data_IF_762977541622
#
_entry.id   IF_762977541622
#
_cell.length_a   1.000
_cell.length_b   1.000
_cell.length_c   1.000
_cell.angle_alpha   90.00
_cell.angle_beta   90.00
_cell.angle_gamma   90.00
#
_symmetry.space_group_name_H-M   'P 1'
#
loop_
_entity.id
_entity.type
_entity.pdbx_description
1 polymer ?
#
# COMPACT_ATOMS: atom_id res chain seq x y z
N UNK A 1 -6.13 -10.65 7.23
CA UNK A 1 -4.66 -10.90 7.50
C UNK A 1 -3.53 -10.09 6.40
N UNK A 2 -2.98 -9.15 6.68
CA UNK A 2 -2.38 -8.45 5.18
C UNK A 2 -0.58 -8.55 5.20
N UNK A 3 -0.04 -8.86 3.83
CA UNK A 3 1.21 -9.28 3.82
C UNK A 3 1.81 -9.08 4.88
N UNK A 4 2.09 -7.71 5.58
CA UNK A 4 2.90 -6.43 6.17
C UNK A 4 2.62 -7.10 7.97
N UNK A 5 1.54 -7.52 8.91
CA UNK A 5 1.02 -8.32 9.54
C UNK A 5 1.81 -9.66 9.70
N UNK A 6 2.19 -10.80 8.44
CA UNK A 6 2.74 -11.67 8.40
C UNK A 6 4.10 -11.88 8.35
N UNK A 7 4.70 -10.39 7.78
CA UNK A 7 6.06 -10.39 7.95
C UNK A 7 6.30 -9.96 9.52
N UNK A 8 5.92 -9.33 10.04
CA UNK A 8 5.68 -8.08 11.35
C UNK A 8 5.61 -9.58 12.36
N UNK A 9 4.76 -11.14 12.08
CA UNK A 9 4.47 -11.92 12.65
C UNK A 9 5.94 -12.99 13.14
N UNK A 10 6.31 -13.30 11.44
CA UNK A 10 7.59 -14.12 11.60
C UNK A 10 8.54 -13.58 12.58
N UNK A 11 9.42 -12.21 11.72
CA UNK A 11 10.20 -11.82 12.73
C UNK A 11 10.45 -11.34 13.88
N UNK A 12 9.30 -11.91 15.42
CA UNK A 12 9.22 -11.22 16.16
C UNK A 12 9.66 -12.87 17.28
N UNK A 13 10.16 -12.45 18.25
CA UNK A 13 10.82 -13.68 18.89
C UNK A 13 9.83 -13.85 19.83
N UNK A 14 9.60 -15.76 20.58
CA UNK A 14 8.68 -17.04 21.07
C UNK A 14 7.46 -16.08 21.87
N UNK A 15 7.89 -14.78 22.99
CA UNK A 15 6.93 -14.27 23.51
C UNK A 15 6.39 -13.26 22.78
N UNK A 16 7.27 -12.38 22.02
CA UNK A 16 6.44 -11.06 21.14
C UNK A 16 5.85 -11.65 20.00
N UNK A 17 5.63 -13.13 19.87
CA UNK A 17 5.06 -13.77 18.84
C UNK A 17 3.21 -13.60 19.92
N UNK A 18 3.25 -14.50 20.36
CA UNK A 18 2.18 -14.77 21.56
C UNK A 18 1.38 -13.02 21.66
N UNK A 19 1.95 -12.11 22.27
CA UNK A 19 1.54 -11.08 22.10
C UNK A 19 1.14 -10.08 21.06
N UNK A 20 1.84 -10.75 19.83
CA UNK A 20 1.32 -9.81 19.29
C UNK A 20 0.11 -10.98 18.20
N UNK A 21 -0.34 -11.94 17.99
CA UNK A 21 -1.50 -12.60 17.97
C UNK A 21 -2.62 -12.32 18.91
N UNK A 22 -1.91 -11.87 20.26
CA UNK A 22 -2.95 -11.55 21.32
C UNK A 22 -4.00 -10.25 20.89
N UNK A 23 -2.50 -9.22 20.41
CA UNK A 23 -3.14 -7.53 20.05
C UNK A 23 -3.75 -7.23 18.75
N UNK A 24 -3.37 -8.57 17.50
CA UNK A 24 -4.09 -9.23 16.77
C UNK A 24 -5.70 -9.01 16.88
N UNK A 25 -6.17 -10.37 17.55
CA UNK A 25 -7.16 -10.62 17.98
C UNK A 25 -7.95 -9.71 18.70
N UNK A 26 -7.51 -8.60 19.52
CA UNK A 26 -7.88 -7.39 19.93
C UNK A 26 -8.27 -6.52 19.52
N UNK A 27 -7.91 -6.77 18.23
CA UNK A 27 -7.80 -5.15 17.41
C UNK A 27 -9.28 -4.90 16.67
N UNK A 28 -9.79 -4.02 16.44
CA UNK A 28 -11.60 -3.96 16.13
C UNK A 28 -11.17 -4.14 14.78
N UNK A 29 -12.36 -4.92 14.51
CA UNK A 29 -12.30 -5.56 12.90
C UNK A 29 -11.96 -4.67 11.74
N UNK A 30 -11.16 -5.65 11.14
CA UNK A 30 -10.58 -5.18 9.95
C UNK A 30 -11.63 -4.16 8.95
N UNK A 31 -11.67 -2.92 8.90
CA UNK A 31 -12.64 -1.85 8.48
C UNK A 31 -12.30 -1.41 7.22
N UNK A 32 -12.36 -2.39 5.75
CA UNK A 32 -11.95 -1.36 4.66
C UNK A 32 -12.36 0.10 4.52
N UNK A 33 -12.99 0.38 5.07
CA UNK A 33 -13.33 1.84 5.11
C UNK A 33 -12.23 2.70 5.02
N UNK A 34 -10.78 1.96 5.94
CA UNK A 34 -9.31 2.69 6.35
C UNK A 34 -8.35 2.45 5.58
N UNK A 35 -8.72 1.48 4.47
CA UNK A 35 -7.52 1.65 3.29
C UNK A 35 -7.14 2.68 2.82
N UNK A 36 -5.81 2.88 3.96
CA UNK A 36 -4.85 3.44 3.29
C UNK A 36 -4.43 3.90 1.79
N UNK A 37 -4.44 3.09 1.27
CA UNK A 37 -3.92 2.83 -0.32
C UNK A 37 -5.04 2.29 -0.88
N UNK A 38 -6.05 2.23 -1.06
CA UNK A 38 -7.36 2.02 -1.63
C UNK A 38 -7.13 2.98 -2.79
N UNK A 39 -6.87 3.88 -2.41
CA UNK A 39 -7.18 5.30 -3.90
C UNK A 39 -5.60 4.96 -4.91
N UNK A 40 -4.50 4.27 -4.13
CA UNK A 40 -3.47 3.90 -5.12
C UNK A 40 -3.18 2.84 -5.78
N UNK A 41 -3.74 1.70 -5.10
CA UNK A 41 -4.04 0.58 -5.97
C UNK A 41 -5.78 0.55 -7.03
N UNK A 42 -6.67 1.79 -6.71
CA UNK A 42 -7.59 1.30 -8.22
C UNK A 42 -6.96 2.80 -9.04
N UNK A 43 -5.95 3.39 -8.48
CA UNK A 43 -4.78 4.46 -9.52
C UNK A 43 -4.11 3.19 -10.83
N UNK A 44 -3.47 2.24 -10.00
CA UNK A 44 -2.71 1.40 -10.50
C UNK A 44 -3.25 0.41 -11.19
N UNK A 45 -4.48 -0.14 -11.28
CA UNK A 45 -5.62 -0.82 -12.07
C UNK A 45 -5.81 -0.18 -13.06
N UNK A 46 -6.08 1.55 -13.02
CA UNK A 46 -6.75 2.13 -14.17
C UNK A 46 -5.72 2.75 -15.11
N UNK A 47 -4.95 2.41 -14.33
CA UNK A 47 -3.15 3.04 -15.41
C UNK A 47 -3.19 1.95 -16.52
N UNK A 48 -3.17 0.30 -16.03
CA UNK A 48 -2.72 -0.56 -16.69
C UNK A 48 -4.26 -0.97 -17.51
N UNK A 49 -5.11 -0.83 -17.16
CA UNK A 49 -6.42 -0.83 -17.99
C UNK A 49 -6.88 -0.27 -19.14
N UNK A 50 -6.80 1.23 -18.77
CA UNK A 50 -6.72 2.06 -19.60
C UNK A 50 -5.80 2.94 -20.26
N UNK A 51 -4.56 2.10 -19.92
CA UNK A 51 -3.34 2.86 -20.75
C UNK A 51 -3.10 4.08 -20.75
N UNK A 52 -3.19 4.77 -18.86
CA UNK A 52 -3.37 6.21 -18.99
C UNK A 52 -1.66 6.56 -18.75
N UNK A 53 -1.50 7.65 -19.25
CA UNK A 53 0.14 8.35 -18.66
C UNK A 53 0.42 8.37 -17.44
N UNK A 54 1.18 8.30 -17.01
CA UNK A 54 1.95 8.24 -15.77
C UNK A 54 1.41 9.79 -15.11
N UNK A 55 0.94 10.41 -15.43
CA UNK A 55 0.59 11.89 -14.89
C UNK A 55 -0.65 11.40 -14.16
N UNK A 56 -1.19 10.45 -14.37
CA UNK A 56 -2.39 9.85 -13.46
C UNK A 56 -1.85 9.54 -11.68
N UNK A 57 -0.61 9.72 -11.95
CA UNK A 57 -0.28 9.46 -10.27
C UNK A 57 0.29 11.02 -9.60
N UNK A 58 0.47 11.98 -10.47
CA UNK A 58 0.57 13.41 -10.05
C UNK A 58 -0.69 13.82 -9.53
N UNK A 59 -1.87 13.55 -10.18
CA UNK A 59 -3.30 14.05 -10.14
C UNK A 59 -3.48 12.66 -8.55
N UNK A 60 -3.10 11.90 -8.33
CA UNK A 60 -3.61 11.08 -6.68
C UNK A 60 -3.11 11.75 -6.10
N UNK A 61 -1.29 12.38 -5.98
CA UNK A 61 -0.94 13.03 -4.96
C UNK A 61 -1.81 13.78 -4.31
N UNK A 62 -2.13 14.73 -5.76
CA UNK A 62 -2.66 15.77 -4.95
C UNK A 62 -4.12 15.75 -4.22
N UNK A 63 -4.66 14.54 -4.94
CA UNK A 63 -5.77 14.85 -4.15
C UNK A 63 -6.30 13.63 -2.65
N UNK A 64 -4.97 12.92 -2.42
CA UNK A 64 -5.09 12.42 -1.00
C UNK A 64 -4.47 13.55 -0.11
N UNK A 65 -5.12 13.02 1.42
CA UNK A 65 -4.73 13.69 2.63
C UNK A 65 -3.58 13.97 2.89
N UNK A 66 -2.85 15.67 2.78
CA UNK A 66 -1.74 15.82 3.26
C UNK A 66 -0.83 14.47 4.15
N UNK A 67 -1.45 14.03 5.59
CA UNK A 67 -0.89 12.90 6.14
C UNK A 67 -0.10 11.87 5.27
N UNK A 68 -0.74 11.50 4.25
CA UNK A 68 -0.38 10.64 3.01
C UNK A 68 0.56 10.84 2.13
N UNK A 69 0.40 12.13 1.71
CA UNK A 69 1.44 12.20 0.41
C UNK A 69 2.83 12.20 -0.05
N UNK A 70 3.54 11.93 1.24
CA UNK A 70 4.91 11.46 1.58
C UNK A 70 5.17 10.08 1.18
N UNK A 71 4.16 9.63 1.91
CA UNK A 71 4.28 7.97 1.32
C UNK A 71 3.67 7.76 0.20
N UNK A 72 2.87 8.47 -0.37
CA UNK A 72 2.38 8.22 -1.97
C UNK A 72 3.62 8.14 -2.92
N UNK A 73 3.99 9.48 -2.91
CA UNK A 73 4.87 9.67 -3.39
C UNK A 73 6.46 8.71 -3.52
N UNK A 74 6.78 8.18 -2.39
CA UNK A 74 7.58 7.29 -2.31
C UNK A 74 7.44 5.98 -2.96
N UNK A 75 6.31 5.62 -2.60
CA UNK A 75 5.74 4.36 -3.44
C UNK A 75 5.28 4.63 -4.75
N UNK A 76 4.63 5.64 -5.20
CA UNK A 76 4.96 5.45 -6.73
C UNK A 76 6.27 6.01 -7.59
N UNK A 77 7.28 6.61 -6.83
CA UNK A 77 8.82 7.00 -7.07
C UNK A 77 9.15 5.37 -7.10
N UNK A 78 9.08 4.31 -6.27
CA UNK A 78 9.41 3.08 -6.73
C UNK A 78 8.59 2.48 -7.75
N UNK A 79 7.28 2.33 -8.06
CA UNK A 79 6.63 1.78 -8.66
C UNK A 79 6.80 2.36 -10.07
N UNK A 80 6.96 3.70 -10.33
CA UNK A 80 7.55 4.17 -11.37
C UNK A 80 9.04 3.32 -12.33
N UNK A 81 10.16 3.49 -11.33
CA UNK A 81 10.67 2.53 -11.52
C UNK A 81 11.06 1.66 -11.82
N UNK A 82 10.04 0.74 -10.98
CA UNK A 82 10.07 -1.16 -11.45
C UNK A 82 9.27 -0.95 -12.92
N UNK A 83 8.43 -0.60 -13.07
CA UNK A 83 7.84 -0.33 -14.45
C UNK A 83 8.49 0.05 -15.38
N UNK A 84 9.41 1.18 -15.44
CA UNK A 84 9.82 1.76 -16.48
C UNK A 84 11.33 0.23 -16.65
N UNK A 85 11.97 0.07 -16.30
CA UNK A 85 12.78 -1.10 -16.04
C UNK A 85 12.24 -2.49 -16.90
N UNK A 86 10.48 -2.63 -16.73
CA UNK A 86 9.83 -3.77 -17.39
C UNK A 86 9.20 -3.25 -18.89
N UNK A 87 9.45 -3.87 -19.81
CA UNK A 87 8.92 -3.26 -20.91
C UNK A 87 7.85 -3.89 -20.91
N UNK A 88 6.68 -2.73 -20.59
CA UNK A 88 5.24 -3.56 -20.29
C UNK A 88 4.68 -2.53 -21.36
N UNK A 89 4.57 -3.64 -22.84
CA UNK A 89 3.99 -3.42 -24.02
C UNK A 89 2.54 -3.73 -23.28
#
# INVERSE_FOLDING_TARGET
MGLTQFLDFTLKSSAAKTNFVKNLKSQPEYHPVFDYWKQLRETVIKFHKNELPFDCFETLVQTVDQKKKQNYIDVIKQYKKIIKNKEVS
#
